data_IF_183051512681
#
_entry.id   IF_183051512681
#
_cell.length_a   1.000
_cell.length_b   1.000
_cell.length_c   1.000
_cell.angle_alpha   90.00
_cell.angle_beta   90.00
_cell.angle_gamma   90.00
#
_symmetry.space_group_name_H-M   'P 1'
#
loop_
_entity.id
_entity.type
_entity.pdbx_description
1 polymer ?
#
# COMPACT_ATOMS: atom_id res chain seq x y z
N UNK A 1 0.31 12.64 -4.73
CA UNK A 1 0.87 11.01 -5.57
C UNK A 1 -0.62 9.63 -4.86
N UNK A 2 -1.19 9.75 -5.69
CA UNK A 2 -2.79 8.94 -4.97
C UNK A 2 -2.99 7.37 -5.11
N UNK A 3 -3.14 6.62 -4.20
CA UNK A 3 -3.20 5.47 -3.88
C UNK A 3 -4.67 5.14 -4.44
N UNK A 4 -5.68 5.83 -4.66
CA UNK A 4 -6.98 5.53 -5.26
C UNK A 4 -7.33 7.04 -6.36
N UNK A 5 -7.97 6.48 -7.51
CA UNK A 5 -7.94 7.42 -8.80
C UNK A 5 -9.11 8.39 -8.56
N UNK A 6 -9.39 9.12 -7.66
CA UNK A 6 -10.52 9.69 -8.06
C UNK A 6 -11.76 9.22 -7.53
N UNK A 7 -11.42 8.05 -6.83
CA UNK A 7 -12.68 7.61 -6.37
C UNK A 7 -12.98 7.64 -4.86
N UNK A 8 -14.33 8.02 -4.73
CA UNK A 8 -14.97 8.35 -3.56
C UNK A 8 -14.77 7.76 -2.63
N UNK A 9 -15.48 5.84 -3.16
CA UNK A 9 -15.93 4.95 -2.34
C UNK A 9 -15.08 4.35 -1.92
N UNK A 10 -13.40 4.15 -2.93
CA UNK A 10 -12.34 3.60 -2.66
C UNK A 10 -11.46 4.35 -1.06
N UNK A 11 -11.58 5.96 -1.65
CA UNK A 11 -11.16 6.87 -0.49
C UNK A 11 -11.45 6.98 1.20
N UNK A 12 -12.86 5.84 0.52
CA UNK A 12 -13.58 5.88 2.58
C UNK A 12 -13.47 4.76 2.47
N UNK A 13 -13.08 3.55 1.76
CA UNK A 13 -12.62 2.47 2.55
C UNK A 13 -11.39 2.31 2.96
N UNK A 14 -10.61 3.23 2.12
CA UNK A 14 -8.82 3.16 2.90
C UNK A 14 -8.94 4.00 3.79
N UNK A 15 -9.53 5.23 4.34
CA UNK A 15 -10.01 5.97 5.71
C UNK A 15 -10.04 4.88 6.64
N UNK A 16 -11.26 3.94 6.46
CA UNK A 16 -11.75 3.10 7.51
C UNK A 16 -10.62 2.01 7.68
N UNK A 17 -10.22 1.78 6.66
CA UNK A 17 -9.24 0.82 6.61
C UNK A 17 -7.77 1.31 7.82
N UNK A 18 -7.39 3.37 7.55
CA UNK A 18 -6.27 3.57 7.87
C UNK A 18 -6.76 3.81 9.89
N UNK A 19 -7.78 4.34 9.81
CA UNK A 19 -8.43 4.35 10.87
C UNK A 19 -8.22 3.05 12.16
N UNK A 20 -8.73 2.07 11.40
CA UNK A 20 -8.12 0.22 11.93
C UNK A 20 -7.61 0.19 12.25
N UNK A 21 -6.29 0.24 11.21
CA UNK A 21 -4.94 -0.60 10.96
C UNK A 21 -4.05 0.84 11.94
N UNK A 22 -4.14 1.78 12.61
CA UNK A 22 -3.75 2.46 13.28
C UNK A 22 -3.72 2.33 14.64
N UNK A 23 -4.73 1.13 15.48
CA UNK A 23 -5.00 0.77 16.93
C UNK A 23 -3.78 -0.08 16.86
N UNK A 24 -2.99 -0.85 15.81
CA UNK A 24 -1.74 -1.91 15.95
C UNK A 24 -0.68 -0.87 16.21
N UNK A 25 0.03 -1.29 17.30
CA UNK A 25 1.57 -1.11 17.67
C UNK A 25 2.16 -2.05 16.47
N UNK A 26 2.81 -1.11 15.67
CA UNK A 26 4.40 -1.63 14.91
C UNK A 26 5.32 -1.99 15.60
N UNK A 27 5.99 -3.18 15.56
CA UNK A 27 7.72 -2.54 15.77
C UNK A 27 8.20 -1.34 14.54
N UNK A 28 8.84 -0.59 15.74
CA UNK A 28 9.80 0.93 14.86
C UNK A 28 10.47 0.17 13.74
N UNK A 29 9.91 0.61 12.61
CA UNK A 29 10.20 0.36 10.68
C UNK A 29 10.25 -0.91 10.63
N UNK A 30 8.98 -1.43 10.88
CA UNK A 30 8.81 -2.58 10.29
C UNK A 30 8.57 -2.43 9.15
N UNK A 31 8.20 -3.97 8.25
CA UNK A 31 9.00 -4.36 6.87
C UNK A 31 7.58 -5.41 6.58
N UNK A 32 6.36 -4.90 5.59
CA UNK A 32 5.73 -5.98 5.28
C UNK A 32 5.96 -6.28 3.67
N UNK A 33 5.64 -7.78 4.37
CA UNK A 33 5.97 -8.79 2.78
C UNK A 33 4.63 -9.05 2.17
N UNK A 34 4.14 -8.59 0.98
CA UNK A 34 3.26 -8.72 0.69
C UNK A 34 3.19 -9.57 -0.60
N UNK A 35 2.67 -11.16 -0.58
CA UNK A 35 3.00 -11.99 -1.78
C UNK A 35 1.30 -11.95 -2.54
N UNK A 36 1.18 -11.93 -3.88
CA UNK A 36 0.30 -11.59 -4.65
C UNK A 36 -0.15 -10.63 -4.71
N UNK A 37 1.05 -9.54 -4.81
CA UNK A 37 0.99 -8.15 -4.36
C UNK A 37 0.39 -7.35 -5.92
N UNK A 38 -0.23 -8.38 -7.15
CA UNK A 38 -0.72 -7.82 -8.45
C UNK A 38 -1.98 -8.73 -8.47
N UNK A 39 -2.47 -9.51 -7.78
CA UNK A 39 -4.34 -9.64 -7.53
C UNK A 39 -5.00 -8.46 -7.08
N UNK A 40 -5.86 -8.51 -6.89
CA UNK A 40 -7.39 -7.89 -6.44
C UNK A 40 -6.85 -7.03 -5.29
N UNK A 41 -7.13 -8.09 -4.21
CA UNK A 41 -6.96 -7.88 -2.43
C UNK A 41 -5.31 -7.51 -2.31
N UNK A 42 -4.73 -8.40 -3.34
CA UNK A 42 -2.83 -7.68 -2.71
C UNK A 42 -2.86 -6.07 -2.85
N UNK A 43 -3.55 -5.91 -4.45
CA UNK A 43 -3.12 -4.30 -4.69
C UNK A 43 -3.64 -3.53 -3.95
N UNK A 44 -5.29 -3.81 -3.20
CA UNK A 44 -5.75 -3.11 -2.57
C UNK A 44 -5.14 -3.03 -1.12
N UNK A 45 -4.52 -4.19 -0.25
CA UNK A 45 -3.79 -3.70 0.92
C UNK A 45 -2.69 -3.37 0.67
N UNK A 46 -1.90 -3.28 -0.40
CA UNK A 46 -0.64 -2.63 -0.44
C UNK A 46 -0.88 -0.77 -0.44
N UNK A 47 -2.14 -0.74 -1.71
CA UNK A 47 -2.47 1.04 -1.62
C UNK A 47 -3.22 1.41 -0.31
N UNK A 48 -4.02 0.63 0.30
CA UNK A 48 -4.71 0.97 1.87
C UNK A 48 -3.46 1.24 3.09
N UNK A 49 -2.70 0.44 2.96
CA UNK A 49 -1.43 0.34 3.80
C UNK A 49 -0.18 1.32 3.33
N UNK A 50 -0.09 1.88 2.20
CA UNK A 50 0.85 3.22 1.23
C UNK A 50 -0.20 4.42 2.04
N UNK A 51 -1.33 4.31 1.96
CA UNK A 51 -2.32 5.15 2.37
C UNK A 51 -2.27 5.66 3.84
N UNK A 52 -2.66 4.74 4.74
CA UNK A 52 -2.29 4.80 6.12
C UNK A 52 -1.04 4.93 6.64
N UNK A 53 0.10 4.23 5.78
CA UNK A 53 1.26 4.81 6.65
C UNK A 53 1.61 6.38 6.48
N UNK A 54 0.63 6.82 5.27
CA UNK A 54 1.54 8.53 4.61
C UNK A 54 0.17 9.33 5.92
N UNK A 55 -0.70 8.61 5.96
CA UNK A 55 -1.93 9.57 7.07
C UNK A 55 -1.97 9.19 8.83
N UNK A 56 -1.22 8.61 8.88
CA UNK A 56 -0.96 8.25 10.27
C UNK A 56 0.46 7.94 10.69
N UNK A 57 1.15 8.57 9.94
CA UNK A 57 2.76 8.04 10.34
C UNK A 57 3.45 6.91 10.77
N UNK A 58 2.82 5.59 10.35
CA UNK A 58 3.26 4.59 11.16
C UNK A 58 4.55 3.98 10.52
N UNK A 59 5.40 4.55 9.63
CA UNK A 59 6.90 4.62 9.69
C UNK A 59 6.97 2.71 9.17
N UNK A 60 5.95 2.31 8.16
CA UNK A 60 6.10 1.02 7.48
C UNK A 60 6.72 1.37 6.16
N UNK A 61 7.36 0.01 5.94
CA UNK A 61 8.04 -0.31 4.56
C UNK A 61 7.22 -1.34 3.84
N UNK A 62 7.32 -1.40 2.82
CA UNK A 62 6.31 -2.72 2.20
C UNK A 62 7.08 -2.85 1.08
N UNK A 63 7.50 -4.30 1.18
CA UNK A 63 7.63 -4.79 -0.36
C UNK A 63 6.55 -6.06 -0.96
N UNK A 64 6.31 -5.68 -2.39
CA UNK A 64 5.19 -5.92 -2.83
C UNK A 64 5.68 -7.06 -3.71
N UNK A 65 6.07 -8.51 -3.97
CA UNK A 65 6.01 -9.34 -4.27
C UNK A 65 5.32 -9.97 -5.53
N UNK A 66 5.65 -9.66 -6.67
CA UNK A 66 5.54 -9.65 -7.88
C UNK A 66 5.93 -10.74 -9.04
N UNK A 67 5.37 -11.28 -9.50
CA UNK A 67 5.99 -12.42 -10.78
C UNK A 67 6.12 -11.80 -11.88
N UNK A 68 6.19 -10.56 -12.49
CA UNK A 68 6.01 -9.63 -13.45
C UNK A 68 6.21 -8.20 -13.09
N UNK A 69 7.49 -7.86 -13.41
CA UNK A 69 7.62 -6.77 -12.89
C UNK A 69 6.94 -5.25 -14.13
N UNK A 70 6.79 -5.76 -14.68
CA UNK A 70 5.90 -4.80 -16.11
C UNK A 70 4.52 -4.76 -15.45
N UNK A 71 3.67 -5.74 -14.65
CA UNK A 71 2.25 -5.94 -14.57
C UNK A 71 2.32 -5.63 -13.57
N UNK A 72 3.20 -5.02 -12.44
CA UNK A 72 3.72 -4.23 -11.54
C UNK A 72 3.50 -2.72 -11.38
N UNK A 73 4.52 -2.41 -12.44
CA UNK A 73 4.21 -1.22 -12.78
C UNK A 73 3.82 -0.53 -13.54
N UNK A 74 2.56 -1.48 -14.21
CA UNK A 74 1.47 -1.08 -14.76
C UNK A 74 0.41 -0.67 -13.64
N UNK A 75 0.40 -1.65 -12.65
CA UNK A 75 -0.64 -1.62 -11.40
C UNK A 75 -0.39 -0.39 -10.42
N UNK A 76 0.55 -0.36 -10.20
CA UNK A 76 1.28 0.71 -9.01
C UNK A 76 1.52 1.89 -9.74
N UNK A 77 1.78 2.09 -11.14
CA UNK A 77 2.02 3.18 -11.64
C UNK A 77 3.01 4.56 -11.04
N UNK A 78 2.23 5.75 -10.79
CA UNK A 78 3.29 6.34 -9.92
C UNK A 78 3.37 6.21 -8.22
N UNK A 79 3.14 4.88 -7.74
CA UNK A 79 3.57 4.52 -6.82
C UNK A 79 4.84 4.13 -6.67
N UNK A 80 5.24 3.53 -7.63
CA UNK A 80 6.66 2.40 -7.73
C UNK A 80 7.58 3.79 -7.65
N UNK A 81 7.22 5.15 -7.62
CA UNK A 81 8.68 6.32 -6.70
C UNK A 81 8.38 6.39 -5.56
N UNK A 82 7.71 5.56 -4.44
CA UNK A 82 7.76 6.01 -3.03
C UNK A 82 8.40 5.20 -2.71
N UNK A 83 9.13 5.97 -1.54
CA UNK A 83 10.36 5.57 -0.80
C UNK A 83 10.26 4.42 -0.09
N UNK A 84 9.21 4.44 0.76
CA UNK A 84 8.21 3.13 1.62
C UNK A 84 7.85 2.33 0.66
N UNK A 85 7.60 1.79 -0.85
CA UNK A 85 7.24 0.71 -1.53
C UNK A 85 8.38 0.15 -2.54
N UNK A 86 8.57 -1.03 -2.60
CA UNK A 86 10.08 -1.93 -3.17
C UNK A 86 8.82 -3.00 -3.63
N UNK A 87 9.05 -2.69 -5.04
CA UNK A 87 8.65 -4.14 -5.80
C UNK A 87 9.75 -5.14 -6.07
N UNK A 88 9.17 -6.13 -5.81
CA UNK A 88 10.17 -7.21 -5.84
C UNK A 88 9.80 -8.37 -7.03
#
# INVERSE_FOLDING_TARGET
MNEFKNDETLHEDYEVFAEKISRYSFPAHAVILITGATGLIGVNLVRSLLYANRTRHLGLRMIAWCRSEEKARKIYGDLCGRSDLHLV
#
